data_IF_740445900369
#
_entry.id   IF_740445900369
#
_cell.length_a   1.000
_cell.length_b   1.000
_cell.length_c   1.000
_cell.angle_alpha   90.00
_cell.angle_beta   90.00
_cell.angle_gamma   90.00
#
_symmetry.space_group_name_H-M   'P 1'
#
loop_
_entity.id
_entity.type
_entity.pdbx_description
1 polymer ?
#
# COMPACT_ATOMS: atom_id res chain seq x y z
N UNK A 1 -14.11 11.50 10.93
CA UNK A 1 -13.47 11.42 9.59
C UNK A 1 -11.53 12.28 10.55
N UNK A 2 -10.34 11.72 9.71
CA UNK A 2 -9.50 12.54 10.23
C UNK A 2 -9.47 13.39 9.82
N UNK A 3 -8.64 14.52 10.61
CA UNK A 3 -7.66 15.52 10.05
C UNK A 3 -6.50 15.42 9.09
N UNK A 4 -7.05 16.37 8.34
CA UNK A 4 -5.85 16.45 7.19
C UNK A 4 -4.67 16.70 7.54
N UNK A 5 -3.45 16.66 7.38
CA UNK A 5 -2.28 16.63 7.91
C UNK A 5 -1.80 18.29 6.83
N UNK A 6 -1.39 19.46 7.27
CA UNK A 6 -1.41 20.19 6.68
C UNK A 6 0.05 19.79 5.27
N UNK A 7 1.26 18.91 6.50
CA UNK A 7 2.75 18.27 6.19
C UNK A 7 2.57 17.24 5.35
N UNK A 8 1.23 16.53 4.98
CA UNK A 8 1.16 15.48 4.34
C UNK A 8 1.29 16.14 3.08
N UNK A 9 1.79 14.96 1.93
CA UNK A 9 2.27 15.32 0.44
C UNK A 9 0.77 14.53 -0.07
N UNK A 10 0.24 13.43 0.12
CA UNK A 10 -0.73 12.91 0.07
C UNK A 10 -1.75 13.39 0.60
N UNK A 11 -2.19 14.13 1.61
CA UNK A 11 -3.62 14.89 2.01
C UNK A 11 -3.29 16.54 0.85
N UNK A 12 -2.59 16.96 0.62
CA UNK A 12 -2.29 17.98 -0.57
C UNK A 12 -3.07 17.49 -1.46
N UNK A 13 -1.97 16.27 -2.58
CA UNK A 13 -2.72 15.99 -3.35
C UNK A 13 -4.35 15.49 -3.60
N UNK A 14 -4.57 15.16 -2.05
CA UNK A 14 -6.23 15.05 -2.13
C UNK A 14 -7.00 15.81 -2.56
N UNK A 15 -6.19 16.81 -1.37
CA UNK A 15 -6.92 18.57 -2.07
C UNK A 15 -6.76 19.21 -3.38
N UNK A 16 -5.50 18.56 -3.64
CA UNK A 16 -5.34 19.21 -5.34
C UNK A 16 -4.87 20.36 -5.21
N UNK A 17 -3.77 20.69 -3.81
CA UNK A 17 -3.04 21.72 -3.95
C UNK A 17 -1.52 21.28 -4.49
N UNK A 18 -1.54 19.93 -4.72
CA UNK A 18 -0.31 19.03 -5.54
C UNK A 18 -0.99 18.50 -6.30
N UNK A 19 -0.32 18.42 -7.84
CA UNK A 19 -1.09 18.18 -8.79
C UNK A 19 -0.61 16.23 -8.79
N UNK A 20 -1.30 15.73 -9.49
CA UNK A 20 -1.18 14.13 -9.74
C UNK A 20 -1.53 13.48 -10.90
N UNK A 21 -1.15 12.51 -11.56
CA UNK A 21 -1.51 11.72 -12.62
C UNK A 21 -2.87 10.59 -11.93
N UNK A 22 -4.15 11.44 -11.73
CA UNK A 22 -5.06 10.87 -11.33
C UNK A 22 -5.48 9.63 -12.17
N UNK A 23 -5.77 8.41 -11.82
CA UNK A 23 -6.68 7.20 -12.29
C UNK A 23 -7.88 7.01 -11.82
N UNK A 24 -8.63 6.74 -10.86
CA UNK A 24 -9.35 6.47 -10.11
C UNK A 24 -9.61 7.65 -8.91
N UNK A 25 -10.97 8.06 -8.35
CA UNK A 25 -11.49 8.78 -7.65
C UNK A 25 -12.73 8.33 -7.08
N UNK A 26 -12.98 7.84 -5.87
CA UNK A 26 -14.14 7.84 -5.28
C UNK A 26 -14.11 8.65 -3.77
N UNK A 27 -15.32 8.67 -3.13
CA UNK A 27 -15.07 9.46 -1.71
C UNK A 27 -14.33 8.71 -0.78
N UNK A 28 -13.71 7.56 -0.82
CA UNK A 28 -12.58 7.12 0.13
C UNK A 28 -11.57 7.10 -0.32
N UNK A 29 -11.35 6.94 -1.86
CA UNK A 29 -9.95 6.67 -2.23
C UNK A 29 -9.45 7.39 -3.10
N UNK A 30 -7.91 7.59 -3.31
CA UNK A 30 -8.26 8.26 -4.61
C UNK A 30 -6.27 7.38 -5.29
N UNK A 31 -6.14 7.41 -6.59
CA UNK A 31 -5.49 6.28 -7.38
C UNK A 31 -4.59 7.30 -8.25
N UNK A 32 -3.62 7.16 -8.41
CA UNK A 32 -2.87 7.71 -9.04
C UNK A 32 -1.28 7.12 -9.64
N UNK A 33 -0.59 8.01 -10.81
CA UNK A 33 0.64 7.01 -11.50
C UNK A 33 1.61 7.55 -10.18
N UNK A 34 2.53 6.52 -9.70
CA UNK A 34 3.63 7.46 -9.24
C UNK A 34 4.91 7.84 -9.78
N UNK A 35 5.18 8.88 -9.60
CA UNK A 35 6.36 9.84 -10.15
C UNK A 35 7.47 9.51 -10.55
N UNK A 36 8.08 8.89 -9.71
CA UNK A 36 8.87 7.85 -9.16
C UNK A 36 9.24 6.08 -9.75
N UNK A 37 8.44 5.96 -10.59
CA UNK A 37 8.01 4.42 -10.78
C UNK A 37 9.39 3.80 -10.81
N UNK A 38 8.79 2.46 -10.02
CA UNK A 38 9.77 0.84 -10.32
C UNK A 38 9.74 0.52 -11.87
N UNK A 39 8.57 1.02 -12.37
CA UNK A 39 7.90 -0.05 -13.27
C UNK A 39 7.40 0.74 -14.19
N UNK A 40 7.44 0.98 -15.78
CA UNK A 40 5.78 0.96 -16.27
C UNK A 40 4.57 0.74 -16.13
N UNK A 41 3.74 1.89 -15.44
CA UNK A 41 2.34 1.30 -14.80
C UNK A 41 2.65 1.77 -13.09
N UNK A 42 3.89 1.70 -12.47
CA UNK A 42 3.63 1.60 -11.21
C UNK A 42 2.65 2.65 -10.75
N UNK A 43 1.82 2.48 -9.68
CA UNK A 43 0.67 3.06 -9.28
C UNK A 43 0.54 3.23 -7.78
N UNK A 44 -0.32 3.86 -7.59
CA UNK A 44 -0.76 4.12 -5.99
C UNK A 44 -2.24 4.39 -5.99
N UNK A 45 -2.86 3.52 -4.62
CA UNK A 45 -3.95 3.56 -4.08
C UNK A 45 -3.80 4.40 -2.74
N UNK A 46 -4.48 5.43 -2.51
CA UNK A 46 -4.78 5.96 -1.10
C UNK A 46 -5.58 5.93 -0.80
N UNK A 47 -5.98 5.89 0.74
CA UNK A 47 -7.34 6.13 1.70
C UNK A 47 -7.12 7.87 1.87
N UNK A 48 -8.38 8.55 1.83
CA UNK A 48 -8.50 10.14 1.92
C UNK A 48 -8.70 10.36 2.70
N UNK A 49 -8.94 9.51 3.97
CA UNK A 49 -8.50 9.39 5.22
C UNK A 49 -7.07 9.54 5.55
N UNK A 50 -6.74 10.43 6.44
CA UNK A 50 -5.26 10.93 6.97
C UNK A 50 -4.70 9.76 7.95
N UNK A 51 -4.30 8.56 7.78
CA UNK A 51 -3.54 8.08 9.03
C UNK A 51 -2.03 6.97 8.39
N UNK A 52 -1.42 7.34 9.36
CA UNK A 52 0.02 6.46 8.99
C UNK A 52 0.66 4.94 9.29
N UNK A 53 -0.55 4.24 9.80
CA UNK A 53 -0.42 2.87 9.65
C UNK A 53 -1.51 2.67 9.16
N UNK A 54 -1.42 0.82 8.43
CA UNK A 54 -2.84 0.59 8.09
C UNK A 54 -3.62 0.08 9.48
N UNK A 55 -3.25 0.26 10.45
CA UNK A 55 -4.21 -0.17 11.92
C UNK A 55 -4.51 1.25 12.22
N UNK A 56 -4.46 2.21 11.88
CA UNK A 56 -4.66 3.80 12.11
C UNK A 56 -6.29 4.00 11.33
N UNK A 57 -6.09 2.93 10.27
CA UNK A 57 -7.36 3.29 9.21
C UNK A 57 -8.45 2.58 9.54
N UNK A 58 -9.82 3.31 9.63
CA UNK A 58 -11.34 2.90 9.43
C UNK A 58 -11.37 1.57 8.86
N UNK A 59 -11.75 0.53 8.66
CA UNK A 59 -12.01 -0.61 8.16
C UNK A 59 -12.82 -0.22 7.05
N UNK A 60 -13.88 0.70 7.06
CA UNK A 60 -14.68 1.04 5.98
C UNK A 60 -13.88 1.96 5.12
N UNK A 61 -12.94 2.39 5.30
CA UNK A 61 -11.73 3.31 4.49
C UNK A 61 -10.89 2.38 4.08
N UNK A 62 -10.43 1.17 4.53
CA UNK A 62 -9.87 0.16 4.04
C UNK A 62 -10.42 -0.26 3.14
N UNK A 63 -11.62 -0.82 2.49
CA UNK A 63 -12.56 -1.56 1.71
C UNK A 63 -12.33 -1.56 0.52
N UNK A 64 -11.83 -0.37 0.23
CA UNK A 64 -11.97 -0.23 -1.48
C UNK A 64 -10.46 -0.40 -1.77
N UNK A 65 -9.56 -0.27 -0.78
CA UNK A 65 -8.40 -0.22 -1.50
C UNK A 65 -7.22 -1.22 -2.06
N UNK A 66 -7.40 -2.49 -1.79
CA UNK A 66 -7.65 -3.95 -2.87
C UNK A 66 -8.06 -4.12 -3.87
N UNK A 67 -9.77 -3.77 -3.86
CA UNK A 67 -10.30 -3.40 -5.53
C UNK A 67 -9.71 -2.65 -6.23
N UNK A 68 -9.47 -1.38 -5.68
CA UNK A 68 -9.09 -0.21 -6.68
C UNK A 68 -7.87 -0.82 -6.96
N UNK A 69 -6.52 -1.22 -6.19
CA UNK A 69 -5.12 -1.69 -6.56
C UNK A 69 -5.81 -2.56 -7.73
N UNK A 70 -6.59 -3.60 -7.69
CA UNK A 70 -7.25 -5.07 -8.83
C UNK A 70 -7.45 -4.33 -10.23
N UNK A 71 -8.20 -3.18 -10.19
CA UNK A 71 -8.39 -2.28 -11.30
C UNK A 71 -7.46 -1.84 -12.17
N UNK A 72 -6.31 -1.53 -11.20
CA UNK A 72 -4.83 -0.84 -11.12
C UNK A 72 -4.59 -1.91 -12.18
N UNK A 73 -4.03 -3.06 -11.52
CA UNK A 73 -3.02 -3.88 -12.56
C UNK A 73 -3.85 -4.46 -13.68
N UNK A 74 -5.40 -4.27 -13.55
CA UNK A 74 -6.05 -4.48 -14.73
C UNK A 74 -6.12 -3.75 -16.34
N UNK A 75 -5.92 -2.44 -15.37
CA UNK A 75 -5.79 -1.36 -16.82
C UNK A 75 -4.47 -1.45 -17.05
N UNK A 76 -2.96 -1.57 -16.18
CA UNK A 76 -2.04 -1.94 -16.51
C UNK A 76 -1.55 -3.00 -17.37
N UNK A 77 -2.06 -3.54 -17.80
CA UNK A 77 -2.28 -4.64 -18.75
C UNK A 77 -1.07 -5.79 -18.17
N UNK A 78 -0.34 -5.64 -16.62
CA UNK A 78 0.19 -6.55 -16.51
C UNK A 78 -0.06 -7.82 -15.99
N UNK A 79 1.08 -9.03 -16.80
CA UNK A 79 0.57 -9.84 -15.95
C UNK A 79 1.29 -10.44 -14.71
N UNK A 80 2.20 -10.18 -14.68
CA UNK A 80 2.84 -10.59 -12.86
C UNK A 80 3.12 -9.06 -12.29
N UNK A 81 2.74 -9.37 -11.06
CA UNK A 81 2.76 -7.71 -10.39
C UNK A 81 2.71 -7.80 -8.86
N UNK A 82 3.18 -6.93 -8.30
CA UNK A 82 3.05 -6.93 -6.58
C UNK A 82 2.29 -5.66 -6.21
N UNK A 83 1.43 -6.22 -5.23
CA UNK A 83 0.87 -5.31 -4.07
C UNK A 83 1.15 -5.16 -2.98
N UNK A 84 2.19 -3.50 -2.39
CA UNK A 84 2.94 -3.52 -1.04
C UNK A 84 2.15 -2.92 -0.71
N UNK A 85 2.32 -2.83 0.76
CA UNK A 85 1.64 -1.62 1.64
C UNK A 85 2.90 -1.68 3.33
N UNK A 86 3.53 -0.86 3.32
CA UNK A 86 4.69 -0.60 4.02
C UNK A 86 4.36 -0.11 5.22
N UNK A 87 4.45 -0.25 6.29
CA UNK A 87 4.07 0.23 7.61
C UNK A 87 5.14 0.68 8.80
N UNK A 88 5.66 1.85 8.58
CA UNK A 88 6.58 2.10 9.36
C UNK A 88 8.12 2.53 8.56
N UNK A 89 9.22 3.17 9.07
CA UNK A 89 10.46 3.91 8.72
C UNK A 89 11.10 1.90 8.58
N UNK A 90 11.23 0.99 9.44
CA UNK A 90 12.14 -0.09 8.95
C UNK A 90 11.38 -0.87 8.00
N UNK A 91 9.92 -1.22 8.41
CA UNK A 91 9.34 -1.59 6.73
C UNK A 91 9.30 -0.78 5.73
N UNK A 92 9.93 0.73 5.29
CA UNK A 92 10.12 1.14 3.98
C UNK A 92 8.63 2.00 3.49
N UNK A 93 8.05 2.06 4.93
CA UNK A 93 7.95 3.37 4.84
C UNK A 93 8.39 5.26 4.28
N UNK A 94 7.95 5.82 3.51
CA UNK A 94 8.72 7.01 3.63
C UNK A 94 7.27 8.07 3.87
N UNK A 95 6.50 7.75 3.50
CA UNK A 95 5.54 8.94 3.50
C UNK A 95 4.61 8.38 4.36
N UNK A 96 4.07 9.46 5.52
CA UNK A 96 3.36 9.25 6.73
C UNK A 96 1.68 9.09 6.26
N UNK A 97 1.80 8.23 5.41
CA UNK A 97 0.08 8.35 5.00
C UNK A 97 0.00 7.04 4.29
N UNK A 98 -0.86 6.40 5.01
CA UNK A 98 -1.51 4.50 3.98
C UNK A 98 -1.11 4.63 2.47
N UNK A 99 -0.47 3.89 2.18
CA UNK A 99 -0.70 3.83 0.25
C UNK A 99 -0.16 2.24 -0.32
N UNK A 100 -0.97 2.12 -0.99
CA UNK A 100 -1.17 0.79 -1.19
C UNK A 100 -0.28 0.69 -2.86
N UNK A 101 0.94 0.31 -3.26
CA UNK A 101 1.61 0.14 -4.43
C UNK A 101 1.20 -1.02 -5.36
N UNK A 102 0.79 -0.82 -6.25
CA UNK A 102 0.27 -1.81 -7.44
C UNK A 102 1.86 -1.71 -8.36
N UNK A 103 2.97 -2.80 -8.73
CA UNK A 103 3.45 -2.67 -9.14
C UNK A 103 4.05 -3.51 -10.40
N UNK A 104 3.91 -3.21 -11.50
CA UNK A 104 3.90 -4.33 -12.60
C UNK A 104 5.48 -4.68 -12.38
N UNK A 105 5.81 -6.17 -12.84
CA UNK A 105 6.63 -6.79 -12.82
C UNK A 105 6.99 -7.53 -14.18
N UNK A 106 7.49 -6.55 -14.93
CA UNK A 106 7.75 -7.16 -16.88
C UNK A 106 8.33 -7.96 -16.81
N UNK A 107 10.02 -7.86 -15.86
CA UNK A 107 10.65 -9.00 -16.03
C UNK A 107 11.65 -9.10 -15.36
N UNK A 108 12.97 -9.72 -14.99
CA UNK A 108 13.35 -9.73 -13.47
C UNK A 108 14.16 -8.77 -13.17
N UNK A 109 14.53 -7.44 -14.15
CA UNK A 109 15.05 -6.41 -13.52
C UNK A 109 14.66 -5.49 -12.94
N UNK A 110 13.17 -5.49 -13.66
CA UNK A 110 12.22 -3.91 -13.82
C UNK A 110 10.66 -4.66 -12.54
N UNK A 111 10.84 -3.33 -11.79
CA UNK A 111 9.63 -3.39 -10.48
C UNK A 111 10.25 -3.80 -9.28
N UNK A 112 9.63 -3.99 -8.41
CA UNK A 112 9.98 -4.57 -7.33
C UNK A 112 11.26 -5.58 -6.97
N UNK A 113 12.27 -5.59 -6.57
CA UNK A 113 12.83 -6.24 -6.06
C UNK A 113 12.34 -7.23 -5.23
N UNK A 114 12.18 -8.32 -4.43
CA UNK A 114 11.83 -8.62 -3.82
C UNK A 114 13.01 -10.40 -3.23
N UNK A 115 13.20 -10.22 -1.84
CA UNK A 115 13.83 -11.40 -1.25
C UNK A 115 13.75 -11.50 0.12
N UNK A 116 13.96 -11.88 1.02
CA UNK A 116 14.06 -12.14 2.21
C UNK A 116 14.71 -13.23 2.71
N UNK A 117 15.34 -13.32 3.99
CA UNK A 117 16.07 -14.33 4.99
C UNK A 117 15.00 -15.07 5.51
N UNK A 118 14.38 -16.13 5.17
CA UNK A 118 13.20 -16.64 5.87
C UNK A 118 13.59 -17.87 6.97
N UNK A 119 13.21 -17.72 8.19
CA UNK A 119 13.80 -18.75 8.63
C UNK A 119 13.18 -20.33 8.11
N UNK A 120 13.52 -21.28 7.64
CA UNK A 120 13.47 -22.34 6.99
C UNK A 120 13.47 -23.65 8.13
N UNK A 121 13.80 -22.78 9.11
CA UNK A 121 13.94 -23.86 10.44
C UNK A 121 13.54 -23.60 11.60
N UNK A 122 12.27 -22.99 11.17
CA UNK A 122 11.34 -22.21 12.16
C UNK A 122 11.05 -23.34 13.40
N UNK A 123 11.08 -23.27 14.56
CA UNK A 123 10.38 -24.10 15.77
C UNK A 123 9.18 -24.69 15.92
N UNK A 124 8.14 -25.19 16.00
CA UNK A 124 6.98 -25.57 15.23
C UNK A 124 5.88 -25.65 16.82
N UNK A 125 6.64 -25.94 17.75
CA UNK A 125 6.64 -25.86 18.78
C UNK A 125 6.14 -24.37 19.22
N UNK A 126 7.40 -23.35 19.11
CA UNK A 126 7.02 -21.94 19.05
C UNK A 126 5.78 -21.78 18.62
N UNK A 127 5.68 -21.87 17.25
CA UNK A 127 4.79 -21.16 16.43
C UNK A 127 3.73 -21.48 17.10
N UNK A 128 3.44 -22.94 17.22
CA UNK A 128 1.79 -23.57 17.51
C UNK A 128 1.79 -21.87 18.93
N UNK A 129 2.57 -21.80 20.32
CA UNK A 129 2.33 -21.30 21.38
C UNK A 129 1.80 -19.52 20.95
N UNK A 130 3.08 -19.13 19.89
CA UNK A 130 2.84 -17.84 19.49
C UNK A 130 1.18 -17.53 18.31
N UNK A 131 0.86 -18.64 17.78
CA UNK A 131 -0.53 -19.03 17.26
C UNK A 131 -1.35 -18.69 18.68
N UNK A 132 -1.43 -19.57 19.42
CA UNK A 132 -2.53 -19.81 20.87
C UNK A 132 -2.60 -18.42 21.65
N UNK A 133 -1.24 -17.50 21.81
CA UNK A 133 -0.88 -16.43 22.08
C UNK A 133 -1.52 -15.09 21.16
N UNK A 134 -1.56 -15.13 20.25
CA UNK A 134 -2.32 -14.12 19.05
C UNK A 134 -4.14 -14.38 18.84
N UNK A 135 -3.94 -15.64 18.64
CA UNK A 135 -5.74 -15.56 18.53
C UNK A 135 -7.07 -14.99 19.22
N UNK A 136 -6.72 -15.06 20.84
CA UNK A 136 -7.61 -14.38 21.50
C UNK A 136 -7.36 -12.76 21.54
N UNK A 137 -6.58 -11.94 20.58
CA UNK A 137 -6.08 -10.27 20.28
C UNK A 137 -6.63 -10.41 19.04
N UNK A 138 -7.45 -11.16 17.83
CA UNK A 138 -7.79 -11.07 17.34
C UNK A 138 -9.22 -10.31 17.07
#
# INVERSE_FOLDING_TARGET
MSAASAACIFCKIIKGEIPCHKLFESERVLAFLDIQPLSRGHALVIPKFHGKLLTDIPDQDLSELLPVAKKLAIASGATDFNILQNNGRPAHQYVDHVHVHMIPKPNETEGLGVGWPADMNADQAKLKALCEEMKPKM
#
